data_IF_109616915992
#
_entry.id   IF_109616915992
#
_cell.length_a   1.000
_cell.length_b   1.000
_cell.length_c   1.000
_cell.angle_alpha   90.00
_cell.angle_beta   90.00
_cell.angle_gamma   90.00
#
_symmetry.space_group_name_H-M   'P 1'
#
loop_
_entity.id
_entity.type
_entity.pdbx_description
1 polymer ?
#
# COMPACT_ATOMS: atom_id res chain seq x y z
N UNK A 1 -42.20 9.72 25.78
CA UNK A 1 -41.00 10.32 25.52
C UNK A 1 -40.19 9.73 26.39
N UNK A 2 -39.25 8.39 25.76
CA UNK A 2 -38.58 8.15 24.66
C UNK A 2 -37.93 9.32 24.44
N UNK A 3 -36.38 9.61 23.77
CA UNK A 3 -35.51 8.28 23.39
C UNK A 3 -34.06 8.68 23.95
N UNK A 4 -32.85 8.09 23.55
CA UNK A 4 -32.62 6.94 23.40
C UNK A 4 -31.35 6.27 23.84
N UNK A 5 -31.21 4.73 23.91
CA UNK A 5 -30.60 3.99 24.71
C UNK A 5 -28.97 4.04 24.50
N UNK A 6 -28.16 4.07 25.33
CA UNK A 6 -26.64 4.31 25.20
C UNK A 6 -26.02 2.18 25.41
N UNK A 7 -25.36 1.94 23.89
CA UNK A 7 -24.95 0.96 24.13
C UNK A 7 -23.27 0.65 24.87
N UNK A 8 -23.20 0.90 25.71
CA UNK A 8 -21.80 0.35 26.88
C UNK A 8 -22.23 -1.32 27.32
N UNK A 9 -20.96 -1.91 27.14
CA UNK A 9 -21.24 -3.00 27.61
C UNK A 9 -21.76 -4.54 26.87
N UNK A 10 -21.44 -4.76 25.89
CA UNK A 10 -21.36 -5.99 25.27
C UNK A 10 -20.50 -6.94 26.21
N UNK A 11 -20.92 -7.68 27.38
CA UNK A 11 -20.29 -8.57 27.71
C UNK A 11 -20.60 -10.01 27.46
N UNK A 12 -19.32 -11.14 27.38
CA UNK A 12 -18.99 -12.67 27.56
C UNK A 12 -19.89 -13.11 26.23
N UNK A 13 -18.86 -13.01 24.97
CA UNK A 13 -18.88 -14.63 24.14
C UNK A 13 -17.75 -15.11 24.40
N UNK A 14 -17.25 -16.39 25.40
CA UNK A 14 -15.94 -17.07 25.41
C UNK A 14 -16.76 -18.29 24.67
N UNK A 15 -16.12 -18.01 23.57
CA UNK A 15 -16.41 -19.17 22.92
C UNK A 15 -14.74 -20.23 22.77
N UNK A 16 -15.40 -21.11 23.54
CA UNK A 16 -13.94 -22.17 23.54
C UNK A 16 -13.34 -22.25 22.04
N UNK A 17 -12.30 -22.77 22.44
CA UNK A 17 -11.50 -22.69 21.02
C UNK A 17 -11.55 -24.42 20.69
N UNK A 18 -12.20 -24.93 19.60
CA UNK A 18 -12.72 -25.97 18.92
C UNK A 18 -11.45 -27.30 19.53
N UNK A 19 -11.97 -28.47 19.84
CA UNK A 19 -11.33 -29.88 19.91
C UNK A 19 -10.62 -29.86 19.33
N UNK A 20 -9.65 -30.64 19.02
CA UNK A 20 -8.33 -31.16 18.24
C UNK A 20 -9.20 -32.59 17.79
N UNK A 21 -9.11 -32.28 16.22
CA UNK A 21 -9.25 -33.19 15.48
C UNK A 21 -8.43 -34.88 15.83
N UNK A 22 -9.04 -35.45 16.21
CA UNK A 22 -8.83 -37.59 16.94
C UNK A 22 -7.91 -37.60 15.63
N UNK A 23 -6.56 -38.07 15.63
CA UNK A 23 -6.05 -38.81 14.10
C UNK A 23 -6.80 -40.43 14.25
N UNK A 24 -6.93 -40.64 12.97
CA UNK A 24 -7.65 -42.24 13.07
C UNK A 24 -6.47 -42.97 13.54
N UNK A 25 -7.55 -43.89 14.26
CA UNK A 25 -6.97 -45.47 15.25
C UNK A 25 -6.14 -46.23 13.93
N UNK A 26 -5.09 -46.18 13.76
CA UNK A 26 -4.55 -47.06 12.55
C UNK A 26 -4.74 -48.27 13.47
N UNK A 27 -4.81 -49.40 12.53
CA UNK A 27 -4.71 -50.74 13.41
C UNK A 27 -2.93 -51.03 13.38
N UNK A 28 -2.39 -51.76 14.73
CA UNK A 28 -1.15 -51.95 14.56
C UNK A 28 -0.64 -53.25 13.21
N UNK A 29 -0.48 -52.86 12.74
CA UNK A 29 0.70 -53.87 11.30
C UNK A 29 2.06 -53.97 12.04
N UNK A 30 2.64 -55.40 11.88
CA UNK A 30 3.84 -54.94 11.99
C UNK A 30 5.17 -54.80 11.06
N UNK A 31 6.31 -54.39 11.40
CA UNK A 31 7.27 -54.24 10.49
C UNK A 31 7.57 -54.80 9.38
N UNK A 32 7.71 -54.39 8.25
CA UNK A 32 8.24 -55.00 7.12
C UNK A 32 9.42 -54.13 6.26
N UNK A 33 10.20 -54.53 5.11
CA UNK A 33 11.61 -53.83 5.55
C UNK A 33 11.91 -52.47 4.37
N UNK A 34 12.89 -51.63 4.93
CA UNK A 34 13.28 -50.63 3.81
C UNK A 34 13.37 -50.02 2.57
N UNK A 35 12.74 -49.05 2.77
CA UNK A 35 13.44 -48.13 1.94
C UNK A 35 13.14 -46.46 2.64
N UNK A 36 14.30 -45.87 3.05
CA UNK A 36 13.68 -44.35 3.72
C UNK A 36 14.24 -43.36 2.75
N UNK A 37 13.24 -42.87 2.29
CA UNK A 37 12.94 -41.56 1.67
C UNK A 37 11.89 -40.22 2.08
N UNK A 38 12.68 -39.55 3.21
CA UNK A 38 12.25 -38.61 3.58
C UNK A 38 11.62 -37.74 3.31
N UNK A 39 10.08 -37.50 2.77
CA UNK A 39 9.52 -36.42 2.12
C UNK A 39 9.63 -35.22 3.24
N UNK A 40 10.53 -34.45 3.00
CA UNK A 40 10.60 -33.09 4.13
C UNK A 40 9.49 -32.09 3.67
N UNK A 41 8.40 -32.29 4.27
CA UNK A 41 7.33 -30.90 4.35
C UNK A 41 7.98 -30.26 4.52
N UNK A 42 8.42 -28.59 4.29
CA UNK A 42 8.70 -27.69 5.08
C UNK A 42 7.49 -27.10 5.03
N UNK A 43 7.16 -26.77 6.16
CA UNK A 43 6.55 -25.75 6.59
C UNK A 43 6.59 -24.22 6.31
N UNK A 44 5.68 -23.57 5.59
CA UNK A 44 5.51 -22.47 5.12
C UNK A 44 5.70 -21.39 6.25
N UNK A 45 6.90 -21.09 7.16
CA UNK A 45 6.84 -19.29 7.26
C UNK A 45 6.47 -18.36 6.71
N UNK A 46 4.99 -17.82 6.96
CA UNK A 46 4.97 -16.45 6.61
C UNK A 46 5.91 -15.08 7.16
N UNK A 47 6.70 -15.08 6.01
CA UNK A 47 7.82 -13.90 5.89
C UNK A 47 6.72 -12.53 6.30
N UNK A 48 7.22 -12.20 7.21
CA UNK A 48 6.99 -10.92 7.61
C UNK A 48 7.33 -9.76 6.46
N UNK A 49 6.63 -9.16 5.61
CA UNK A 49 7.09 -8.18 4.53
C UNK A 49 7.00 -6.99 5.00
N UNK A 50 7.64 -5.79 5.15
CA UNK A 50 7.76 -4.59 5.62
C UNK A 50 7.26 -4.16 4.49
N UNK A 51 5.76 -2.96 5.30
CA UNK A 51 5.10 -2.41 4.37
C UNK A 51 5.89 -1.25 3.05
N UNK A 52 4.89 -0.99 1.95
CA UNK A 52 6.15 -0.21 1.12
C UNK A 52 6.05 1.04 1.59
N UNK A 53 7.16 1.68 1.37
CA UNK A 53 7.89 3.04 1.51
C UNK A 53 7.26 3.76 0.42
N UNK A 54 6.13 4.97 1.25
CA UNK A 54 5.68 6.15 0.41
C UNK A 54 6.44 7.26 -0.09
N UNK A 55 6.79 8.21 -0.81
CA UNK A 55 7.20 8.97 -1.28
C UNK A 55 6.19 10.69 -1.53
N UNK A 56 6.32 11.23 -1.00
CA UNK A 56 5.71 12.63 -1.70
C UNK A 56 6.61 13.07 -2.75
N UNK A 57 5.59 13.33 -4.01
CA UNK A 57 6.18 13.99 -5.41
C UNK A 57 6.07 15.44 -5.53
N UNK A 58 7.48 15.83 -4.75
CA UNK A 58 7.34 17.95 -4.30
C UNK A 58 7.51 17.86 -6.25
N UNK A 59 7.03 19.56 -7.04
CA UNK A 59 7.27 20.05 -8.24
C UNK A 59 7.57 21.38 -7.89
N UNK A 60 8.91 21.64 -8.57
CA UNK A 60 10.24 22.92 -8.19
C UNK A 60 8.80 24.03 -9.72
N UNK A 61 9.01 25.73 -9.19
CA UNK A 61 8.69 26.12 -10.24
C UNK A 61 9.77 26.33 -11.17
N UNK A 62 9.68 26.97 -12.27
CA UNK A 62 10.65 27.14 -14.04
C UNK A 62 10.16 28.21 -14.36
N UNK A 63 11.31 28.79 -15.09
CA UNK A 63 10.67 29.85 -15.91
C UNK A 63 10.23 29.71 -17.36
N UNK A 64 10.22 28.39 -17.47
CA UNK A 64 10.09 27.88 -19.12
C UNK A 64 8.86 26.88 -19.02
N UNK A 65 8.56 26.37 -18.44
CA UNK A 65 7.56 25.28 -18.47
C UNK A 65 5.79 26.17 -18.31
N UNK A 66 4.94 25.73 -18.83
CA UNK A 66 4.20 26.60 -19.53
C UNK A 66 2.69 26.28 -18.21
N UNK A 67 2.49 26.92 -17.54
CA UNK A 67 1.16 26.44 -16.28
C UNK A 67 0.15 25.26 -17.02
N UNK A 68 -0.51 25.29 -18.00
CA UNK A 68 -1.12 24.45 -18.52
C UNK A 68 -0.72 23.49 -18.84
N UNK A 69 0.76 23.50 -18.91
CA UNK A 69 1.73 21.86 -18.82
C UNK A 69 1.48 21.33 -17.59
N UNK A 70 1.43 22.19 -16.42
CA UNK A 70 2.13 21.41 -15.05
C UNK A 70 0.64 21.00 -15.18
N UNK A 71 -0.46 21.94 -15.11
CA UNK A 71 -2.45 21.47 -14.82
C UNK A 71 -2.61 19.58 -15.65
N UNK A 72 -2.13 20.00 -17.11
CA UNK A 72 -2.48 18.42 -17.45
C UNK A 72 -1.48 17.20 -16.29
N UNK A 73 -0.21 17.68 -16.42
CA UNK A 73 0.27 16.60 -15.50
C UNK A 73 0.09 16.24 -14.88
N UNK A 74 -0.42 17.36 -13.89
CA UNK A 74 -0.68 16.59 -12.29
C UNK A 74 -2.32 16.28 -12.78
N UNK A 75 -2.92 16.57 -13.55
CA UNK A 75 -4.07 15.31 -13.94
C UNK A 75 -4.38 13.93 -14.03
N UNK A 76 -3.06 13.81 -15.33
CA UNK A 76 -2.75 12.39 -15.63
C UNK A 76 -2.48 11.27 -14.97
N UNK A 77 -1.17 12.29 -14.07
CA UNK A 77 -0.49 11.55 -13.37
C UNK A 77 -0.81 11.10 -11.83
N UNK A 78 -1.16 11.75 -11.27
CA UNK A 78 -1.96 11.98 -9.91
C UNK A 78 -3.42 12.03 -9.78
N UNK A 79 -4.08 12.02 -10.65
CA UNK A 79 -5.73 11.80 -10.79
C UNK A 79 -6.82 13.01 -10.38
N UNK A 80 -5.58 13.63 -10.14
CA UNK A 80 -6.27 15.66 -9.89
C UNK A 80 -7.41 16.00 -10.68
N UNK A 81 -8.43 16.65 -10.39
CA UNK A 81 -9.49 17.09 -11.12
C UNK A 81 -8.99 19.06 -11.26
N UNK A 82 -9.22 19.43 -12.50
CA UNK A 82 -9.09 20.56 -12.82
C UNK A 82 -8.96 21.83 -11.79
N UNK A 83 -9.53 21.95 -10.98
CA UNK A 83 -9.61 22.95 -9.59
C UNK A 83 -8.59 22.89 -8.76
N UNK A 84 -8.62 21.50 -7.91
CA UNK A 84 -7.38 20.70 -7.42
C UNK A 84 -6.15 21.20 -8.35
N UNK A 85 -5.77 20.61 -9.69
CA UNK A 85 -4.58 20.75 -10.12
C UNK A 85 -4.30 22.43 -10.53
N UNK A 86 -5.30 23.16 -10.52
CA UNK A 86 -5.33 24.56 -10.84
C UNK A 86 -4.50 25.23 -9.72
N UNK A 87 -5.29 24.97 -8.39
CA UNK A 87 -4.91 25.19 -7.86
C UNK A 87 -3.14 24.93 -6.86
N UNK A 88 -2.70 23.60 -7.08
CA UNK A 88 -1.82 22.96 -6.96
C UNK A 88 -0.58 23.77 -7.37
N UNK A 89 -0.74 24.24 -8.45
CA UNK A 89 -0.03 24.91 -9.83
C UNK A 89 0.42 26.23 -9.83
N UNK A 90 -0.85 27.01 -9.06
CA UNK A 90 -0.43 28.10 -8.89
C UNK A 90 0.17 28.13 -7.48
N UNK A 91 0.00 26.81 -6.43
CA UNK A 91 0.69 27.11 -4.81
C UNK A 91 1.88 27.21 -5.56
N UNK A 92 2.70 26.13 -6.67
CA UNK A 92 4.29 25.95 -6.91
C UNK A 92 4.64 27.40 -7.35
N UNK A 93 3.89 27.89 -8.22
CA UNK A 93 4.66 28.91 -9.26
C UNK A 93 4.51 30.63 -8.23
N UNK A 94 3.68 30.37 -7.17
CA UNK A 94 3.83 31.57 -6.13
C UNK A 94 4.96 30.91 -5.28
N UNK A 95 4.78 30.14 -4.01
CA UNK A 95 5.87 29.23 -3.41
C UNK A 95 6.87 28.85 -4.26
N UNK A 96 7.38 28.85 -4.77
CA UNK A 96 8.10 28.27 -6.06
C UNK A 96 8.34 26.75 -5.73
N UNK A 97 7.68 25.93 -4.55
CA UNK A 97 7.38 24.40 -4.52
C UNK A 97 6.07 24.25 -4.07
N UNK A 98 5.49 23.16 -4.72
CA UNK A 98 4.29 22.35 -3.85
C UNK A 98 4.41 20.55 -3.91
N UNK A 99 3.64 20.07 -3.23
CA UNK A 99 3.38 18.95 -3.42
C UNK A 99 1.73 18.29 -4.26
N UNK A 100 2.68 17.54 -5.44
CA UNK A 100 1.61 17.17 -6.22
C UNK A 100 0.59 15.72 -5.51
N UNK A 101 1.07 14.99 -4.67
CA UNK A 101 0.80 14.10 -4.24
C UNK A 101 1.42 12.79 -3.88
N UNK A 102 1.36 12.10 -2.75
CA UNK A 102 2.23 10.54 -2.11
C UNK A 102 1.97 9.50 -3.70
N UNK A 103 2.89 8.73 -3.84
CA UNK A 103 3.35 7.36 -4.44
C UNK A 103 4.16 6.82 -3.80
N UNK A 104 3.90 5.14 -4.04
CA UNK A 104 4.78 4.40 -3.94
C UNK A 104 6.26 4.47 -4.47
N UNK A 105 7.52 4.28 -3.80
CA UNK A 105 8.59 4.11 -4.79
C UNK A 105 8.15 3.45 -5.94
N UNK A 106 7.99 2.56 -6.52
CA UNK A 106 7.49 1.52 -7.47
C UNK A 106 7.07 2.69 -8.39
N UNK A 107 5.89 3.53 -8.19
CA UNK A 107 5.16 3.94 -9.20
C UNK A 107 6.33 4.88 -9.41
N UNK A 108 7.11 5.91 -8.96
CA UNK A 108 8.37 6.53 -9.20
C UNK A 108 9.52 6.04 -10.29
N UNK A 109 9.34 4.70 -10.67
CA UNK A 109 10.44 4.28 -11.76
C UNK A 109 8.93 3.76 -12.99
N UNK A 110 8.14 4.05 -12.67
CA UNK A 110 7.08 3.83 -13.64
C UNK A 110 7.80 4.73 -15.45
N UNK A 111 7.57 4.57 -16.45
CA UNK A 111 8.19 4.85 -18.26
C UNK A 111 7.47 6.08 -18.22
N UNK A 112 5.82 6.13 -17.74
CA UNK A 112 4.94 7.28 -17.74
C UNK A 112 6.02 8.32 -17.23
N UNK A 113 6.20 8.04 -15.97
CA UNK A 113 6.93 9.42 -14.74
C UNK A 113 7.87 9.80 -15.40
N UNK A 114 9.27 8.53 -15.44
CA UNK A 114 10.46 8.89 -16.41
C UNK A 114 10.66 9.75 -17.22
N UNK A 115 9.30 10.20 -18.03
CA UNK A 115 9.27 11.27 -19.42
C UNK A 115 8.91 12.43 -19.31
N UNK A 116 8.75 12.85 -18.01
CA UNK A 116 8.52 14.45 -17.55
C UNK A 116 10.11 15.24 -17.35
N UNK A 117 9.70 16.01 -17.21
CA UNK A 117 11.37 16.86 -17.25
C UNK A 117 11.86 16.90 -15.74
N UNK A 118 13.60 16.21 -15.81
CA UNK A 118 13.79 16.04 -14.58
C UNK A 118 14.16 16.89 -13.28
N UNK A 119 14.34 18.24 -14.26
CA UNK A 119 14.28 19.27 -13.33
C UNK A 119 13.15 20.02 -12.60
N UNK A 120 11.83 19.30 -13.22
CA UNK A 120 10.24 19.78 -12.64
C UNK A 120 9.86 18.89 -11.35
N UNK A 121 11.08 17.93 -11.04
CA UNK A 121 10.05 16.58 -10.07
C UNK A 121 11.28 16.28 -9.18
N UNK A 122 11.09 16.31 -8.18
CA UNK A 122 11.78 15.81 -6.66
C UNK A 122 10.76 15.26 -6.07
N UNK A 123 11.67 14.00 -5.31
CA UNK A 123 11.24 12.89 -4.36
C UNK A 123 11.39 13.01 -3.21
N UNK A 124 10.78 13.39 -2.30
CA UNK A 124 11.32 13.09 -0.54
C UNK A 124 10.87 11.72 -0.23
N UNK A 125 11.66 11.06 0.65
CA UNK A 125 10.48 10.07 1.98
C UNK A 125 9.70 11.04 2.15
N UNK A 126 8.38 10.57 2.33
CA UNK A 126 7.14 10.71 3.58
C UNK A 126 7.01 10.72 4.63
#
# INVERSE_FOLDING_TARGET
MHSTLAMDRMIFMVTKPPKTPTPPSVPLTKPDDGRGGDAVVLERLPLKTQPPQMYQVVLLNDDYTPMEFVVMVIQEFFNKDMETATQIMLKIHLDGKGICGVCFRAMLRLPKLTKLPKRLFTSSVA
#
